data_IF_313927974553
#
_entry.id   IF_313927974553
#
_cell.length_a   1.000
_cell.length_b   1.000
_cell.length_c   1.000
_cell.angle_alpha   90.00
_cell.angle_beta   90.00
_cell.angle_gamma   90.00
#
_symmetry.space_group_name_H-M   'P 1'
#
loop_
_entity.id
_entity.type
_entity.pdbx_description
1 polymer ?
#
# COMPACT_ATOMS: atom_id res chain seq x y z
N UNK A 1 19.04 11.92 10.00
CA UNK A 1 17.66 10.72 9.71
C UNK A 1 16.71 10.81 10.00
N UNK A 2 16.85 11.14 11.18
CA UNK A 2 14.97 11.64 11.87
C UNK A 2 13.99 12.18 11.29
N UNK A 3 14.30 13.56 10.71
CA UNK A 3 13.61 14.50 9.95
C UNK A 3 13.54 13.66 8.62
N UNK A 4 14.25 13.26 8.08
CA UNK A 4 13.77 12.39 6.79
C UNK A 4 12.91 11.22 6.62
N UNK A 5 13.18 10.78 7.66
CA UNK A 5 12.21 9.71 7.98
C UNK A 5 11.04 10.08 8.74
N UNK A 6 10.24 10.87 9.31
CA UNK A 6 10.03 11.45 9.55
C UNK A 6 8.76 12.28 8.33
N UNK A 7 9.39 12.53 7.32
CA UNK A 7 9.01 13.62 6.46
C UNK A 7 8.22 12.57 5.03
N UNK A 8 9.11 10.88 5.23
CA UNK A 8 9.26 9.89 4.03
C UNK A 8 7.91 9.00 4.91
N UNK A 9 8.12 9.02 5.71
CA UNK A 9 6.71 8.80 6.58
C UNK A 9 5.28 8.95 6.82
N UNK A 10 5.37 10.63 6.95
CA UNK A 10 3.95 11.49 6.47
C UNK A 10 3.56 11.28 5.01
N UNK A 11 4.49 11.76 4.18
CA UNK A 11 4.19 12.14 2.69
C UNK A 11 3.93 10.40 2.67
N UNK A 12 4.17 9.39 2.37
CA UNK A 12 3.78 7.91 2.36
C UNK A 12 2.43 7.97 2.58
N UNK A 13 2.28 7.76 4.25
CA UNK A 13 0.82 7.90 4.85
C UNK A 13 -0.19 8.82 3.56
N UNK A 14 -0.01 10.02 3.77
CA UNK A 14 -0.64 10.40 2.64
C UNK A 14 -1.07 10.16 1.45
N UNK A 15 -0.18 9.57 0.56
CA UNK A 15 -0.31 9.54 -0.61
C UNK A 15 -0.92 7.87 -0.15
N UNK A 16 -1.05 6.80 0.33
CA UNK A 16 -1.70 6.00 0.21
C UNK A 16 -2.67 5.92 0.62
N UNK A 17 -3.15 6.85 1.58
CA UNK A 17 -4.60 6.85 2.17
C UNK A 17 -5.31 8.07 0.51
N UNK A 18 -4.70 8.52 -0.19
CA UNK A 18 -5.27 9.44 -0.89
C UNK A 18 -5.73 7.74 -2.20
N UNK A 19 -4.69 7.55 -2.55
CA UNK A 19 -4.73 6.09 -3.37
C UNK A 19 -5.74 5.27 -2.76
N UNK A 20 -6.25 5.15 -1.91
CA UNK A 20 -6.83 3.70 -1.21
C UNK A 20 -8.36 4.35 -1.05
N UNK A 21 -8.75 5.59 -0.68
CA UNK A 21 -9.58 6.63 -0.90
C UNK A 21 -10.58 6.59 -2.47
N UNK A 22 -9.21 6.85 -3.50
CA UNK A 22 -9.41 7.35 -4.57
C UNK A 22 -10.33 5.85 -5.59
N UNK A 23 -9.51 4.73 -5.23
CA UNK A 23 -9.84 3.30 -5.82
C UNK A 23 -11.01 2.70 -4.94
N UNK A 24 -11.66 3.60 -3.85
CA UNK A 24 -12.74 2.83 -3.45
C UNK A 24 -13.87 3.93 -4.05
N UNK A 25 -13.89 4.84 -4.89
CA UNK A 25 -14.77 5.77 -5.15
C UNK A 25 -14.65 5.39 -6.56
N UNK A 26 -14.04 4.97 -7.43
CA UNK A 26 -13.98 4.52 -8.64
C UNK A 26 -14.83 3.01 -8.48
N UNK A 27 -14.38 2.12 -7.69
CA UNK A 27 -15.67 0.88 -7.62
C UNK A 27 -16.68 0.75 -7.14
N UNK A 28 -17.14 2.06 -6.28
CA UNK A 28 -18.43 1.94 -6.16
C UNK A 28 -19.11 2.69 -7.60
N UNK A 29 -18.43 3.97 -7.81
CA UNK A 29 -18.68 4.01 -9.15
C UNK A 29 -19.23 2.88 -10.52
N UNK A 30 -18.05 2.25 -10.35
CA UNK A 30 -17.99 1.12 -11.21
C UNK A 30 -19.00 0.02 -10.63
N UNK A 31 -19.44 -0.33 -9.71
CA UNK A 31 -20.07 -1.01 -9.08
C UNK A 31 -22.08 -0.64 -9.63
N UNK A 32 -22.08 0.39 -9.58
CA UNK A 32 -23.02 1.16 -10.08
C UNK A 32 -23.82 1.22 -11.60
N UNK A 33 -22.69 0.93 -12.23
CA UNK A 33 -22.76 1.00 -13.84
C UNK A 33 -23.02 0.06 -13.83
N UNK A 34 -22.63 -1.44 -13.38
CA UNK A 34 -22.22 -2.44 -13.67
C UNK A 34 -23.11 -3.65 -13.44
N UNK A 35 -24.30 -3.07 -12.08
CA UNK A 35 -25.01 -3.62 -11.00
C UNK A 35 -24.66 -4.88 -10.21
N UNK A 36 -23.41 -4.64 -10.24
CA UNK A 36 -22.48 -5.91 -9.54
C UNK A 36 -22.03 -5.22 -7.63
N UNK A 37 -22.08 -5.91 -7.23
CA UNK A 37 -21.85 -6.16 -5.84
C UNK A 37 -20.36 -5.49 -5.44
N UNK A 38 -20.66 -4.50 -4.72
CA UNK A 38 -19.41 -3.40 -4.42
C UNK A 38 -18.47 -3.80 -4.00
N UNK A 39 -18.48 -5.00 -3.42
CA UNK A 39 -17.61 -6.14 -2.03
C UNK A 39 -16.35 -6.84 -4.07
N UNK A 40 -17.29 -7.60 -4.70
CA UNK A 40 -16.40 -7.98 -5.43
C UNK A 40 -15.60 -6.89 -6.08
N UNK A 41 -15.89 -5.47 -6.96
CA UNK A 41 -15.32 -4.48 -7.67
C UNK A 41 -14.37 -4.48 -6.84
N UNK A 42 -14.75 -3.82 -5.89
CA UNK A 42 -13.55 -3.15 -4.52
C UNK A 42 -12.27 -4.71 -4.55
N UNK A 43 -12.55 -5.20 -4.33
CA UNK A 43 -11.60 -6.82 -4.45
C UNK A 43 -10.60 -6.91 -6.03
N UNK A 44 -11.50 -6.43 -7.26
CA UNK A 44 -10.41 -6.71 -8.36
C UNK A 44 -9.85 -5.16 -8.64
N UNK A 45 -10.58 -4.22 -8.03
CA UNK A 45 -9.76 -3.17 -8.17
C UNK A 45 -8.29 -2.74 -7.73
N UNK A 46 -8.37 -2.94 -6.58
CA UNK A 46 -7.63 -3.21 -5.21
C UNK A 46 -6.65 -4.31 -5.58
N UNK A 47 -6.74 -5.94 -6.07
CA UNK A 47 -5.85 -6.77 -6.31
C UNK A 47 -4.90 -6.27 -7.77
N UNK A 48 -5.83 -5.49 -9.07
CA UNK A 48 -5.33 -5.28 -10.03
C UNK A 48 -4.04 -3.66 -9.32
N UNK A 49 -4.45 -2.93 -8.52
CA UNK A 49 -3.95 -1.78 -8.02
C UNK A 49 -2.34 -2.62 -7.39
N UNK A 50 -2.40 -3.23 -6.72
CA UNK A 50 -1.11 -4.41 -5.91
C UNK A 50 -0.53 -4.55 -6.69
N UNK A 51 -0.99 -5.42 -7.94
CA UNK A 51 -0.18 -6.58 -8.63
C UNK A 51 0.48 -5.32 -9.39
N UNK A 52 0.05 -4.05 -9.97
CA UNK A 52 0.59 -3.11 -10.69
C UNK A 52 1.78 -2.60 -9.72
N UNK A 53 1.93 -2.06 -7.97
CA UNK A 53 2.71 -1.57 -7.49
C UNK A 53 4.01 -2.48 -7.00
N UNK A 54 3.69 -3.92 -7.06
CA UNK A 54 4.51 -4.70 -6.80
C UNK A 54 5.65 -5.13 -8.11
N UNK A 55 5.07 -5.22 -9.33
CA UNK A 55 5.48 -4.96 -10.94
C UNK A 55 6.74 -3.81 -10.50
N UNK A 56 6.10 -2.46 -10.37
CA UNK A 56 6.80 -1.18 -10.30
C UNK A 56 8.52 -1.74 -9.39
N UNK A 57 7.99 -2.35 -8.31
CA UNK A 57 9.00 -2.49 -6.99
C UNK A 57 10.10 -3.51 -7.87
N UNK A 58 9.42 -4.31 -8.93
CA UNK A 58 10.34 -5.41 -9.70
C UNK A 58 11.30 -4.59 -10.81
N UNK A 59 10.31 -3.29 -11.73
CA UNK A 59 11.02 -2.95 -12.75
C UNK A 59 12.33 -1.97 -12.21
N UNK A 60 12.00 -1.36 -10.83
CA UNK A 60 12.96 -0.37 -9.92
C UNK A 60 14.54 -1.83 -10.01
N UNK A 61 14.37 -2.90 -9.49
CA UNK A 61 15.22 -3.54 -9.29
C UNK A 61 15.83 -4.05 -10.92
N UNK A 62 15.20 -4.37 -11.66
CA UNK A 62 15.39 -4.62 -13.37
C UNK A 62 16.20 -3.34 -13.34
N UNK A 63 16.06 -2.34 -13.41
CA UNK A 63 16.98 -0.80 -13.72
C UNK A 63 18.16 -0.93 -12.96
N UNK A 64 17.68 -1.02 -11.87
CA UNK A 64 19.25 -0.97 -11.16
C UNK A 64 20.34 -2.55 -11.31
N UNK A 65 19.83 -3.41 -11.86
CA UNK A 65 20.51 -4.87 -12.28
C UNK A 65 20.92 -3.96 -13.57
N UNK A 66 20.18 -3.94 -14.40
CA UNK A 66 21.11 -3.03 -15.69
C UNK A 66 21.86 -1.99 -16.01
N UNK A 67 21.71 -1.08 -14.99
CA UNK A 67 22.71 -0.13 -14.87
C UNK A 67 24.14 -1.06 -14.41
N UNK A 68 24.34 -1.77 -13.70
CA UNK A 68 25.18 -3.08 -13.04
C UNK A 68 25.68 -3.64 -13.84
N UNK A 69 25.29 -3.70 -14.88
CA UNK A 69 25.56 -5.34 -15.94
C UNK A 69 25.51 -6.69 -15.71
N UNK A 70 24.63 -6.49 -14.38
CA UNK A 70 23.87 -8.00 -13.70
C UNK A 70 22.59 -8.63 -14.60
N UNK A 71 22.69 -8.99 -15.62
CA UNK A 71 21.32 -9.06 -16.15
C UNK A 71 21.01 -10.52 -15.43
N UNK A 72 20.52 -10.85 -14.35
CA UNK A 72 19.60 -11.64 -13.53
C UNK A 72 18.05 -11.45 -14.04
N UNK A 73 18.14 -12.65 -14.99
CA UNK A 73 16.87 -13.41 -15.33
C UNK A 73 16.17 -14.06 -14.32
N UNK A 74 16.99 -14.55 -13.39
CA UNK A 74 16.00 -15.07 -12.36
C UNK A 74 14.89 -13.99 -11.63
N UNK A 75 15.08 -12.62 -11.64
CA UNK A 75 14.07 -12.01 -10.93
C UNK A 75 12.77 -11.78 -12.14
N UNK A 76 12.69 -12.06 -13.55
CA UNK A 76 11.89 -12.05 -14.24
C UNK A 76 10.73 -13.83 -14.60
N UNK A 77 11.51 -14.41 -13.66
CA UNK A 77 11.02 -15.80 -13.08
C UNK A 77 9.96 -15.90 -12.04
N UNK A 78 10.16 -14.56 -10.90
CA UNK A 78 9.85 -14.53 -9.81
C UNK A 78 8.59 -13.30 -10.45
N UNK A 79 8.87 -13.36 -11.38
CA UNK A 79 7.17 -11.49 -11.69
C UNK A 79 6.20 -12.58 -11.33
N UNK A 80 5.55 -13.42 -12.08
CA UNK A 80 4.53 -13.76 -11.78
C UNK A 80 3.87 -14.43 -10.31
N UNK A 81 4.83 -14.72 -9.68
CA UNK A 81 5.01 -15.05 -7.68
C UNK A 81 4.84 -13.39 -6.86
N UNK A 82 5.15 -12.54 -7.59
CA UNK A 82 5.21 -11.56 -7.21
C UNK A 82 3.65 -10.20 -7.20
N UNK A 83 3.69 -11.15 -8.79
CA UNK A 83 2.06 -10.51 -9.17
C UNK A 83 0.94 -11.29 -8.64
N UNK A 84 1.13 -12.24 -8.44
CA UNK A 84 -0.06 -13.15 -8.07
C UNK A 84 -0.06 -12.78 -6.07
N UNK A 85 0.71 -12.62 -5.61
CA UNK A 85 0.92 -12.37 -3.95
C UNK A 85 0.21 -10.90 -3.74
N UNK A 86 0.21 -9.60 -4.99
CA UNK A 86 0.09 -8.10 -4.73
C UNK A 86 -1.18 -8.69 -5.13
N UNK A 87 -2.28 -9.40 -6.23
CA UNK A 87 -3.18 -9.38 -6.41
C UNK A 87 -4.26 -10.30 -5.15
N UNK A 88 -3.71 -11.01 -4.45
CA UNK A 88 -3.82 -11.76 -3.06
C UNK A 88 -4.14 -10.54 -1.76
N UNK A 89 -3.30 -9.75 -2.14
CA UNK A 89 -2.90 -9.00 -0.84
C UNK A 89 -4.48 -7.95 -1.29
N UNK A 90 -4.51 -7.30 -2.41
CA UNK A 90 -5.29 -6.05 -3.03
C UNK A 90 -6.69 -7.03 -2.43
N UNK A 91 -7.00 -8.36 -3.18
CA UNK A 91 -8.29 -8.63 -3.35
C UNK A 91 -8.61 -8.77 -1.62
N UNK A 92 -8.09 -9.07 -0.76
CA UNK A 92 -7.77 -9.48 1.41
C UNK A 92 -8.05 -7.86 1.73
N UNK A 93 -7.61 -7.26 0.99
CA UNK A 93 -7.47 -5.87 1.49
C UNK A 93 -9.07 -5.01 0.84
N UNK A 94 -9.47 -5.20 -0.33
CA UNK A 94 -10.59 -4.92 -1.07
C UNK A 94 -11.80 -5.49 -0.38
N UNK A 95 -11.84 -6.99 0.07
CA UNK A 95 -12.83 -7.57 0.53
C UNK A 95 -13.03 -7.10 2.31
N UNK A 96 -11.68 -6.94 3.12
CA UNK A 96 -12.11 -6.60 4.59
C UNK A 96 -12.55 -4.62 4.30
N UNK A 97 -11.85 -3.85 3.41
CA UNK A 97 -12.61 -2.59 3.09
C UNK A 97 -14.35 -2.79 2.86
N UNK A 98 -14.83 -3.68 1.45
CA UNK A 98 -15.95 -3.87 1.53
C UNK A 98 -17.38 -4.52 2.56
N UNK A 99 -16.30 -5.51 3.50
CA UNK A 99 -17.30 -6.20 4.33
C UNK A 99 -17.27 -5.48 5.74
N UNK A 100 -16.50 -5.15 6.12
CA UNK A 100 -16.36 -4.85 7.75
C UNK A 100 -16.57 -3.61 7.68
N UNK A 101 -15.89 -2.35 6.60
CA UNK A 101 -15.93 -1.01 7.15
C UNK A 101 -17.20 -0.38 6.34
N UNK A 102 -17.57 -1.01 5.33
CA UNK A 102 -18.77 -0.17 4.79
C UNK A 102 -19.90 -0.57 5.18
N UNK A 103 -20.25 -2.12 5.69
CA UNK A 103 -21.33 -2.53 6.05
C UNK A 103 -21.22 -2.21 7.78
N UNK A 104 -20.85 -2.00 8.57
CA UNK A 104 -20.49 -1.65 9.98
C UNK A 104 -20.46 -0.15 9.81
N UNK A 105 -19.85 0.50 9.58
CA UNK A 105 -19.90 2.19 9.13
C UNK A 105 -20.63 3.55 8.31
N UNK A 106 -20.97 2.36 7.39
CA UNK A 106 -21.31 3.41 5.79
C UNK A 106 -20.34 3.81 5.17
N UNK A 107 -20.85 4.39 3.87
CA UNK A 107 -19.72 5.08 2.97
C UNK A 107 -18.99 6.25 3.15
N UNK A 108 -19.52 6.91 4.22
CA UNK A 108 -18.86 8.51 4.67
C UNK A 108 -17.61 7.91 5.65
N UNK A 109 -17.80 6.77 6.26
CA UNK A 109 -16.51 6.44 7.49
C UNK A 109 -15.10 6.14 6.83
N UNK A 110 -15.07 5.76 5.90
CA UNK A 110 -13.82 5.62 5.06
C UNK A 110 -12.84 6.66 5.02
N UNK A 111 -12.94 7.34 5.03
CA UNK A 111 -12.07 8.93 5.07
C UNK A 111 -11.76 9.25 6.93
N UNK A 112 -12.41 8.36 7.62
CA UNK A 112 -12.21 8.73 8.93
C UNK A 112 -11.49 7.97 9.30
N UNK A 113 -11.11 6.42 9.01
CA UNK A 113 -10.71 5.36 9.24
C UNK A 113 -9.44 5.58 8.58
N UNK A 114 -8.88 5.91 7.28
CA UNK A 114 -7.64 6.71 6.24
C UNK A 114 -6.84 7.77 7.30
N UNK A 115 -7.57 8.81 8.01
CA UNK A 115 -7.30 9.69 9.14
C UNK A 115 -6.61 8.94 9.65
N UNK A 116 -7.37 8.32 11.01
CA UNK A 116 -6.72 7.66 11.43
C UNK A 116 -5.67 6.57 11.34
N UNK A 117 -5.25 5.57 10.10
CA UNK A 117 -4.27 5.13 9.54
C UNK A 117 -3.14 5.90 9.92
N UNK A 118 -3.53 7.10 9.03
CA UNK A 118 -2.59 8.13 9.10
C UNK A 118 -1.87 8.72 9.80
N UNK A 119 -2.77 9.10 11.23
CA UNK A 119 -2.45 9.67 12.19
C UNK A 119 -1.28 8.45 12.96
N UNK A 120 -1.77 7.57 13.28
CA UNK A 120 -1.09 5.98 13.74
C UNK A 120 0.60 5.82 13.10
N UNK A 121 0.39 6.03 12.20
CA UNK A 121 1.79 5.53 10.40
C UNK A 121 2.74 6.95 11.33
N UNK A 122 2.08 7.47 11.20
CA UNK A 122 2.95 9.28 11.50
C UNK A 122 3.76 8.74 13.05
N UNK A 123 2.72 8.29 14.11
CA UNK A 123 3.32 8.64 15.48
C UNK A 123 4.00 7.28 15.89
N UNK A 124 3.63 6.23 15.13
CA UNK A 124 4.36 4.86 14.75
C UNK A 124 5.92 5.31 14.10
N UNK A 125 6.02 6.02 12.95
CA UNK A 125 7.27 6.33 12.49
C UNK A 125 8.23 7.44 13.57
N UNK A 126 7.56 8.22 13.84
CA UNK A 126 7.95 9.03 14.98
C UNK A 126 8.92 8.21 16.31
N UNK A 127 8.00 7.14 16.84
CA UNK A 127 8.48 6.11 18.04
C UNK A 127 9.71 5.10 17.77
N UNK A 128 9.46 5.06 16.72
CA UNK A 128 10.49 3.95 15.68
C UNK A 128 11.68 4.95 15.56
N UNK A 129 11.62 5.76 14.98
CA UNK A 129 12.83 6.65 14.93
C UNK A 129 13.63 7.26 15.83
N UNK A 130 12.81 7.61 16.95
CA UNK A 130 12.73 7.54 18.30
C UNK A 130 13.96 6.43 18.93
N UNK A 131 13.29 5.21 18.71
CA UNK A 131 13.69 3.77 19.23
C UNK A 131 15.14 3.65 18.53
N UNK A 132 15.54 3.75 17.26
CA UNK A 132 16.15 4.14 16.32
C UNK A 132 17.47 5.04 16.79
N UNK A 133 17.35 6.25 16.62
CA UNK A 133 18.51 7.32 17.72
C UNK A 133 18.93 6.62 19.25
N UNK A 134 18.12 5.49 19.63
CA UNK A 134 18.62 5.10 20.91
C UNK A 134 19.74 4.06 20.76
N UNK A 135 19.28 3.10 20.17
CA UNK A 135 20.02 2.04 19.75
C UNK A 135 21.29 2.43 18.92
N UNK A 136 21.19 2.91 17.95
CA UNK A 136 22.14 3.65 17.46
C UNK A 136 23.57 3.81 18.35
N UNK A 137 23.12 4.83 19.07
CA UNK A 137 24.08 6.22 20.51
C UNK A 137 24.47 4.92 21.29
N UNK A 138 23.75 3.88 21.30
CA UNK A 138 24.36 2.50 22.22
C UNK A 138 25.38 1.73 21.44
N UNK A 139 25.31 1.96 20.63
CA UNK A 139 25.97 0.75 19.71
C UNK A 139 27.89 1.50 18.97
N UNK A 140 27.42 2.40 19.61
CA UNK A 140 29.03 3.32 18.77
C UNK A 140 29.47 3.98 19.87
N UNK A 141 29.37 3.10 21.51
CA UNK A 141 29.89 3.77 22.60
C UNK A 141 30.78 2.28 22.99
#
# INVERSE_FOLDING_TARGET
MLTAGVLLGLSASVLWIAQASYLTELSVIYATFKAEPVISSMGYFNGIFFAIHNASGITGNLISSLVLDLFQCRMLILLPMFLFGGVMRGFTMGEFTSNFIRESLGSASIGYIMTVFGTVNVLGSYGFGKLTDRCVTILFV
#
